data_IF_461645030974
#
_entry.id   IF_461645030974
#
_cell.length_a   1.000
_cell.length_b   1.000
_cell.length_c   1.000
_cell.angle_alpha   90.00
_cell.angle_beta   90.00
_cell.angle_gamma   90.00
#
_symmetry.space_group_name_H-M   'P 1'
#
loop_
_entity.id
_entity.type
_entity.pdbx_description
1 polymer ?
#
# COMPACT_ATOMS: atom_id res chain seq x y z
N UNK A 1 -2.39 7.62 4.48
CA UNK A 1 -2.51 6.04 4.41
C UNK A 1 -1.11 5.43 4.01
N UNK A 2 -0.85 5.13 5.33
CA UNK A 2 0.40 4.46 4.77
C UNK A 2 0.11 3.33 5.78
N UNK A 3 -0.41 3.43 7.09
CA UNK A 3 -0.51 2.32 8.23
C UNK A 3 -1.11 1.02 7.67
N UNK A 4 -2.14 1.68 6.62
CA UNK A 4 -2.65 0.37 5.88
C UNK A 4 -2.18 -1.11 4.89
N UNK A 5 -0.73 -0.08 5.08
CA UNK A 5 0.27 -1.25 4.50
C UNK A 5 1.05 -1.97 5.66
N UNK A 6 0.65 -1.91 6.73
CA UNK A 6 1.27 -3.06 7.55
C UNK A 6 0.48 -4.07 7.72
N UNK A 7 -0.61 -4.22 6.85
CA UNK A 7 -1.38 -5.87 6.22
C UNK A 7 -0.77 -5.55 4.49
N UNK A 8 -1.23 -7.17 4.48
CA UNK A 8 -0.76 -7.88 3.11
C UNK A 8 0.19 -7.58 2.35
N UNK A 9 -0.13 -7.73 0.86
CA UNK A 9 1.08 -7.48 -0.10
C UNK A 9 0.95 -6.24 -0.99
N UNK A 10 2.14 -6.38 -1.82
CA UNK A 10 2.07 -5.06 -3.40
C UNK A 10 2.67 -5.94 -4.01
N UNK A 11 2.22 -5.31 -5.25
CA UNK A 11 2.55 -6.12 -6.46
C UNK A 11 4.16 -5.54 -7.09
N UNK A 12 4.92 -6.43 -7.60
CA UNK A 12 6.63 -6.00 -8.19
C UNK A 12 6.13 -4.84 -8.82
N UNK A 13 5.07 -4.65 -9.27
CA UNK A 13 4.91 -3.34 -11.05
C UNK A 13 4.39 -2.10 -10.06
N UNK A 14 4.27 -2.01 -8.83
CA UNK A 14 3.92 -1.02 -7.84
C UNK A 14 5.40 -0.46 -7.29
N UNK A 15 6.05 -0.79 -7.68
CA UNK A 15 7.71 -0.30 -6.89
C UNK A 15 8.96 -0.15 -7.64
N UNK A 16 8.53 -0.84 -9.03
CA UNK A 16 9.40 -0.16 -10.26
C UNK A 16 10.06 0.73 -9.95
N UNK A 17 9.33 2.06 -9.70
CA UNK A 17 9.70 3.31 -9.89
C UNK A 17 10.96 3.54 -8.92
N UNK A 18 11.28 2.41 -7.57
CA UNK A 18 12.16 2.34 -7.02
C UNK A 18 13.81 2.26 -7.52
N UNK A 19 13.52 1.31 -8.99
CA UNK A 19 14.68 0.51 -9.82
C UNK A 19 14.79 1.66 -10.75
N UNK A 20 14.24 2.31 -11.19
CA UNK A 20 14.54 3.32 -12.56
C UNK A 20 14.50 4.75 -11.89
N UNK A 21 14.08 5.08 -10.71
CA UNK A 21 14.51 6.14 -10.07
C UNK A 21 14.73 6.08 -8.37
N UNK A 22 16.30 5.53 -8.03
CA UNK A 22 16.52 5.11 -6.93
C UNK A 22 16.81 6.09 -6.05
N UNK A 23 16.59 7.80 -6.61
CA UNK A 23 17.11 8.92 -5.57
C UNK A 23 15.84 9.70 -4.96
N UNK A 24 14.62 9.24 -5.06
CA UNK A 24 13.32 9.30 -4.99
C UNK A 24 13.18 9.10 -3.63
N UNK A 25 13.76 8.06 -2.96
CA UNK A 25 13.12 7.37 -1.85
C UNK A 25 14.97 6.80 -1.02
N UNK A 26 15.42 7.37 0.04
CA UNK A 26 16.49 7.12 0.76
C UNK A 26 16.10 5.50 1.08
N UNK A 27 17.14 4.89 0.53
CA UNK A 27 16.50 3.43 0.93
C UNK A 27 17.78 2.49 1.43
N UNK A 28 17.60 1.63 1.90
CA UNK A 28 18.48 0.58 2.95
C UNK A 28 19.13 -0.37 1.73
N UNK A 29 20.02 -0.61 1.63
CA UNK A 29 21.28 -1.05 0.53
C UNK A 29 20.72 -2.94 0.63
N UNK A 30 21.10 -3.35 2.06
CA UNK A 30 20.56 -4.54 1.90
C UNK A 30 18.97 -4.81 1.93
N UNK A 31 18.33 -3.98 2.19
CA UNK A 31 16.68 -3.59 1.71
C UNK A 31 16.89 -4.10 -0.09
N UNK A 32 17.50 -3.16 -0.50
CA UNK A 32 16.97 -3.07 -1.84
C UNK A 32 17.53 -3.96 -2.98
N UNK A 33 18.83 -4.68 -2.47
CA UNK A 33 19.08 -6.19 -2.52
C UNK A 33 18.45 -7.00 -2.53
N UNK A 34 17.67 -7.03 -1.53
CA UNK A 34 16.77 -8.34 -1.29
C UNK A 34 15.05 -7.89 -2.05
N UNK A 35 15.19 -6.74 -2.30
CA UNK A 35 14.05 -6.15 -3.64
C UNK A 35 14.05 -6.58 -4.94
N UNK A 36 15.14 -6.65 -5.55
CA UNK A 36 16.32 -6.75 -6.03
C UNK A 36 16.12 -8.46 -6.32
N UNK A 37 15.47 -9.31 -6.07
CA UNK A 37 15.99 -10.64 -6.10
C UNK A 37 14.72 -11.04 -6.35
N UNK A 38 13.66 -10.65 -5.35
CA UNK A 38 11.93 -10.60 -5.47
C UNK A 38 10.99 -10.31 -6.63
N UNK A 39 12.17 -9.15 -7.21
CA UNK A 39 11.44 -8.32 -8.36
C UNK A 39 12.36 -8.15 -9.23
N UNK A 40 12.57 -8.64 -10.28
CA UNK A 40 13.77 -8.24 -11.30
C UNK A 40 13.65 -7.14 -11.44
N UNK A 41 14.72 -6.39 -11.84
CA UNK A 41 14.12 -5.22 -12.74
C UNK A 41 14.14 -5.12 -14.15
N UNK A 42 12.94 -4.67 -14.90
CA UNK A 42 12.41 -5.06 -15.80
C UNK A 42 11.51 -5.87 -16.15
N UNK A 43 10.89 -6.01 -14.66
CA UNK A 43 9.55 -7.24 -14.66
C UNK A 43 8.52 -6.49 -14.68
N UNK A 44 8.52 -5.55 -15.14
CA UNK A 44 7.67 -4.05 -15.14
C UNK A 44 5.95 -4.51 -15.53
N UNK A 45 6.05 -5.60 -15.64
CA UNK A 45 4.46 -5.90 -16.07
C UNK A 45 3.94 -7.29 -15.33
N UNK A 46 4.72 -7.87 -14.10
CA UNK A 46 4.25 -8.94 -13.45
C UNK A 46 3.21 -9.03 -12.31
N UNK A 47 2.24 -8.67 -12.73
CA UNK A 47 0.75 -8.45 -11.61
C UNK A 47 1.13 -9.94 -10.95
N UNK A 48 1.74 -10.95 -11.35
CA UNK A 48 1.81 -12.20 -10.84
C UNK A 48 2.30 -12.61 -9.54
N UNK A 49 3.51 -11.33 -9.34
CA UNK A 49 4.44 -11.39 -8.16
C UNK A 49 4.53 -10.26 -6.93
N UNK A 50 3.89 -10.77 -5.86
CA UNK A 50 3.98 -9.77 -5.33
C UNK A 50 4.39 -10.04 -3.83
N UNK A 51 4.83 -9.26 -3.14
CA UNK A 51 6.09 -9.11 -1.92
C UNK A 51 5.40 -8.64 -0.50
N UNK A 52 5.18 -9.26 0.58
CA UNK A 52 4.63 -7.93 1.72
C UNK A 52 5.02 -6.94 1.76
N UNK A 53 4.18 -6.16 1.98
CA UNK A 53 4.17 -4.74 2.19
C UNK A 53 5.27 -4.48 4.01
N UNK A 54 5.24 -4.43 4.79
CA UNK A 54 6.11 -5.12 5.86
C UNK A 54 6.62 -6.24 6.35
N UNK A 55 7.64 -6.56 7.46
CA UNK A 55 7.68 -7.68 8.28
C UNK A 55 6.90 -8.59 8.86
N UNK A 56 5.45 -7.88 9.32
CA UNK A 56 4.41 -8.33 9.70
C UNK A 56 3.01 -8.39 9.18
N UNK A 57 3.11 -9.22 7.96
CA UNK A 57 2.07 -8.79 6.50
C UNK A 57 0.36 -9.13 7.06
N UNK A 58 0.15 -9.87 8.34
CA UNK A 58 -1.01 -10.04 9.32
C UNK A 58 -1.21 -9.84 10.30
N UNK A 59 -0.56 -8.69 11.02
CA UNK A 59 -0.47 -8.19 11.80
C UNK A 59 -0.58 -6.38 11.93
N UNK A 60 -1.48 -5.71 12.60
CA UNK A 60 -2.10 -4.77 12.39
C UNK A 60 -0.96 -4.21 13.43
N UNK A 61 0.02 -3.79 12.79
CA UNK A 61 1.40 -2.85 14.05
C UNK A 61 1.66 -1.57 13.61
N UNK A 62 2.72 -1.09 13.92
CA UNK A 62 3.33 -0.17 13.82
C UNK A 62 4.94 -0.28 13.23
N UNK A 63 5.28 -1.28 12.56
CA UNK A 63 6.52 -1.86 12.17
C UNK A 63 6.79 -1.27 10.24
N UNK A 64 5.83 -0.92 9.68
CA UNK A 64 5.46 -0.43 8.85
C UNK A 64 6.35 1.00 9.01
N UNK A 65 5.94 2.51 10.27
CA UNK A 65 6.52 3.30 9.89
C UNK A 65 8.00 2.81 10.61
N UNK A 66 8.24 1.99 11.46
CA UNK A 66 9.43 2.38 11.59
C UNK A 66 10.58 1.73 10.60
N UNK A 67 10.18 0.63 9.83
CA UNK A 67 10.52 0.35 8.82
C UNK A 67 11.01 1.26 7.75
N UNK A 68 10.12 2.03 7.23
CA UNK A 68 9.77 3.24 6.64
C UNK A 68 10.84 4.13 7.14
N UNK A 69 10.76 4.26 8.07
CA UNK A 69 12.07 5.30 8.67
C UNK A 69 13.04 5.07 8.59
N UNK A 70 13.79 3.70 8.39
CA UNK A 70 14.72 2.76 7.86
C UNK A 70 15.09 2.86 7.00
N UNK A 71 14.38 3.29 6.08
CA UNK A 71 14.60 3.37 4.36
C UNK A 71 14.18 1.98 3.96
N UNK A 72 12.88 1.16 4.89
CA UNK A 72 12.79 -0.24 4.36
C UNK A 72 11.42 0.01 4.00
N UNK A 73 10.24 1.10 3.75
CA UNK A 73 9.40 1.03 3.44
C UNK A 73 9.32 0.80 2.21
N UNK A 74 8.22 0.32 1.48
CA UNK A 74 7.69 -0.36 0.50
C UNK A 74 7.07 0.69 -0.90
N UNK A 75 6.43 1.80 -0.24
CA UNK A 75 5.62 2.91 -1.32
C UNK A 75 6.12 3.98 -0.31
N UNK A 76 6.48 5.00 -1.30
CA UNK A 76 6.55 6.44 -0.83
C UNK A 76 5.74 6.88 -0.26
N UNK A 77 4.23 6.31 -0.57
CA UNK A 77 3.12 6.74 0.61
C UNK A 77 3.43 6.22 2.12
N UNK A 78 4.47 5.11 2.24
CA UNK A 78 4.42 4.88 3.77
C UNK A 78 5.26 5.26 4.69
N UNK A 79 5.18 6.86 4.23
CA UNK A 79 5.77 7.82 5.29
C UNK A 79 4.43 8.66 5.95
N UNK A 80 3.58 8.31 5.72
CA UNK A 80 2.47 9.53 5.96
C UNK A 80 1.03 8.38 6.81
N UNK A 81 1.22 8.00 8.12
CA UNK A 81 0.83 7.27 8.70
C UNK A 81 -1.31 7.85 9.01
N UNK A 82 -1.41 8.89 9.43
CA UNK A 82 -2.02 8.93 10.18
C UNK A 82 -3.25 10.22 8.95
N UNK A 83 -4.21 9.23 8.74
CA UNK A 83 -5.42 9.93 7.65
C UNK A 83 -6.90 9.04 7.62
N UNK A 84 -7.10 7.77 7.87
CA UNK A 84 -8.41 7.02 8.10
C UNK A 84 -9.27 7.18 8.70
N UNK A 85 -9.72 8.15 9.84
CA UNK A 85 -10.42 8.53 10.38
C UNK A 85 -11.26 9.85 9.63
N UNK A 86 -10.50 10.68 8.98
CA UNK A 86 -11.03 11.60 7.98
C UNK A 86 -11.46 11.17 6.90
N UNK A 87 -10.97 9.77 5.80
CA UNK A 87 -11.35 9.47 4.99
C UNK A 87 -12.26 8.83 5.08
N UNK A 88 -12.57 7.87 6.52
CA UNK A 88 -14.02 7.38 6.44
C UNK A 88 -15.24 8.04 6.79
N UNK A 89 -14.88 9.52 6.68
CA UNK A 89 -16.36 10.83 6.87
C UNK A 89 -16.32 11.75 5.33
N UNK A 90 -15.57 11.55 4.84
CA UNK A 90 -15.72 12.33 3.31
C UNK A 90 -16.94 12.02 2.35
N UNK A 91 -17.24 12.87 2.35
CA UNK A 91 -18.66 12.92 1.56
C UNK A 91 -19.32 12.14 1.47
N UNK A 92 -19.88 11.49 3.00
CA UNK A 92 -20.64 10.33 3.41
C UNK A 92 -21.69 10.65 3.13
N UNK A 93 -23.29 9.92 2.42
CA UNK A 93 -24.13 10.34 2.45
C UNK A 93 -25.03 9.87 3.75
N UNK A 94 -25.72 10.83 3.90
CA UNK A 94 -26.74 10.71 5.18
C UNK A 94 -27.83 10.77 5.36
N UNK A 95 -28.62 10.35 6.31
CA UNK A 95 -30.25 10.93 6.42
C UNK A 95 -30.76 10.25 4.85
N UNK A 96 -31.57 10.75 3.96
CA UNK A 96 -32.07 10.59 3.18
C UNK A 96 -31.43 10.56 1.71
N UNK A 97 -30.22 10.98 1.58
CA UNK A 97 -29.40 10.95 0.89
C UNK A 97 -28.40 9.96 -0.12
N UNK A 98 -29.05 8.81 -0.13
CA UNK A 98 -28.72 7.59 0.14
C UNK A 98 -29.80 6.30 -0.22
N UNK A 99 -29.58 5.15 -0.12
CA UNK A 99 -30.00 4.11 -0.05
C UNK A 99 -29.49 2.74 0.71
N UNK A 100 -29.95 2.08 1.46
CA UNK A 100 -29.37 0.95 1.53
C UNK A 100 -29.45 -0.09 0.97
N UNK A 101 -28.44 -0.55 0.12
CA UNK A 101 -27.93 -1.72 -0.80
C UNK A 101 -28.56 -3.03 -0.76
N UNK A 102 -29.46 -3.90 -0.88
CA UNK A 102 -29.88 -5.06 -0.36
C UNK A 102 -28.65 -5.89 -1.39
N UNK A 103 -27.94 -5.77 -2.41
CA UNK A 103 -26.75 -6.20 -3.21
C UNK A 103 -25.94 -5.18 -3.32
N UNK A 104 -24.44 -5.24 -3.32
CA UNK A 104 -23.55 -3.89 -3.31
C UNK A 104 -23.40 -3.52 -4.19
N UNK A 105 -22.95 -4.33 -5.41
CA UNK A 105 -23.28 -4.38 -6.93
C UNK A 105 -23.87 -3.88 -7.51
N UNK A 106 -25.17 -3.36 -7.07
CA UNK A 106 -26.71 -2.71 -7.66
C UNK A 106 -27.19 -1.83 -6.72
N UNK A 107 -27.92 -0.65 -7.42
CA UNK A 107 -28.53 -0.30 -7.52
C UNK A 107 -30.30 -0.67 -7.28
N UNK A 108 -30.96 -0.86 -5.84
CA UNK A 108 -32.14 -0.91 -5.40
C UNK A 108 -32.75 -0.82 -6.91
N UNK A 109 -34.29 -1.55 -6.97
CA UNK A 109 -35.35 -1.20 -8.13
C UNK A 109 -34.65 -0.93 -9.71
N UNK A 110 -33.19 -1.34 -10.08
CA UNK A 110 -32.93 -1.04 -11.71
C UNK A 110 -32.60 -2.64 -11.38
#
# INVERSE_FOLDING_TARGET
MASAHTLGTSHCATIQYRFDAPWIINTDQEFYKKLQKICPKGAASNFNTSLPNDRTPYVFDADIYVESLRGRGLLVTDTFSSAFVKLSTADVLTGNDGEIRRQCDKLNGV
#
